data_IF_585757955798
#
_entry.id   IF_585757955798
#
_cell.length_a   1.000
_cell.length_b   1.000
_cell.length_c   1.000
_cell.angle_alpha   90.00
_cell.angle_beta   90.00
_cell.angle_gamma   90.00
#
_symmetry.space_group_name_H-M   'P 1'
#
loop_
_entity.id
_entity.type
_entity.pdbx_description
1 polymer ?
#
# COMPACT_ATOMS: atom_id res chain seq x y z
N UNK A 1 -16.28 -9.56 -19.41
CA UNK A 1 -16.13 -8.81 -18.63
C UNK A 1 -14.97 -9.42 -17.81
N UNK A 2 -13.65 -8.92 -18.11
CA UNK A 2 -12.10 -9.11 -17.96
C UNK A 2 -11.38 -8.11 -17.38
N UNK A 3 -11.53 -7.15 -17.12
CA UNK A 3 -11.00 -5.58 -16.56
C UNK A 3 -11.23 -5.70 -15.11
N UNK A 4 -12.05 -6.20 -14.23
CA UNK A 4 -12.38 -6.09 -12.76
C UNK A 4 -11.28 -6.92 -12.30
N UNK A 5 -11.25 -7.98 -12.77
CA UNK A 5 -10.72 -9.31 -12.14
C UNK A 5 -8.93 -9.00 -12.40
N UNK A 6 -8.52 -8.29 -13.86
CA UNK A 6 -7.10 -8.34 -13.95
C UNK A 6 -6.67 -7.21 -12.44
N UNK A 7 -7.79 -5.80 -12.17
CA UNK A 7 -6.88 -4.99 -11.59
C UNK A 7 -7.08 -5.92 -9.75
N UNK A 8 -7.81 -6.83 -9.70
CA UNK A 8 -7.27 -7.47 -8.11
C UNK A 8 -6.36 -8.20 -7.78
N UNK A 9 -6.05 -8.88 -9.52
CA UNK A 9 -5.06 -10.04 -9.41
C UNK A 9 -3.59 -8.85 -9.50
N UNK A 10 -3.85 -7.77 -10.23
CA UNK A 10 -2.61 -6.30 -10.34
C UNK A 10 -2.63 -5.90 -8.74
N UNK A 11 -3.53 -5.79 -7.97
CA UNK A 11 -3.40 -5.23 -6.29
C UNK A 11 -2.98 -5.82 -5.29
N UNK A 12 -3.11 -7.45 -5.86
CA UNK A 12 -2.29 -8.49 -4.85
C UNK A 12 -0.97 -8.81 -5.56
N UNK A 13 -0.64 -8.55 -6.46
CA UNK A 13 0.94 -8.85 -7.16
C UNK A 13 1.99 -7.75 -6.38
N UNK A 14 1.27 -6.39 -6.37
CA UNK A 14 2.05 -5.56 -5.97
C UNK A 14 2.01 -5.26 -4.53
N UNK A 15 1.08 -5.79 -3.52
CA UNK A 15 1.44 -6.17 -2.16
C UNK A 15 2.25 -6.97 -2.01
N UNK A 16 2.43 -8.05 -2.54
CA UNK A 16 3.18 -9.35 -2.27
C UNK A 16 4.74 -8.93 -2.96
N UNK A 17 4.86 -8.23 -4.17
CA UNK A 17 6.50 -7.65 -4.13
C UNK A 17 6.75 -6.18 -3.29
N UNK A 18 6.16 -5.56 -2.92
CA UNK A 18 6.24 -4.56 -1.54
C UNK A 18 6.76 -5.34 -0.55
N UNK A 19 6.17 -6.45 0.08
CA UNK A 19 6.39 -7.18 1.43
C UNK A 19 7.89 -7.62 1.07
N UNK A 20 7.54 -8.42 -0.16
CA UNK A 20 8.97 -8.90 -0.70
C UNK A 20 10.28 -8.20 -0.38
N UNK A 21 10.11 -7.20 -0.83
CA UNK A 21 11.26 -5.68 -0.22
C UNK A 21 11.43 -5.68 0.77
N UNK A 22 10.58 -5.42 1.46
CA UNK A 22 10.13 -5.31 3.26
C UNK A 22 11.09 -5.79 3.79
N UNK A 23 10.78 -7.13 3.38
CA UNK A 23 11.63 -8.26 4.06
C UNK A 23 12.96 -8.50 4.11
N UNK A 24 13.45 -8.24 2.42
CA UNK A 24 15.12 -8.16 1.86
C UNK A 24 15.80 -6.94 2.68
N UNK A 25 14.91 -5.93 2.93
CA UNK A 25 15.65 -4.59 3.46
C UNK A 25 16.10 -5.11 4.92
N UNK A 26 15.09 -5.50 5.74
CA UNK A 26 15.15 -6.08 6.91
C UNK A 26 16.32 -6.99 7.59
N UNK A 27 16.00 -7.86 6.59
CA UNK A 27 17.31 -8.88 6.15
C UNK A 27 18.74 -8.72 6.13
N UNK A 28 18.54 -7.35 4.84
CA UNK A 28 19.98 -7.24 4.69
C UNK A 28 20.53 -5.70 5.96
N UNK A 29 20.15 -5.29 6.45
CA UNK A 29 20.06 -4.79 7.87
C UNK A 29 20.50 -5.50 8.70
N UNK A 30 20.32 -6.65 9.04
CA UNK A 30 20.50 -7.44 9.90
C UNK A 30 22.07 -8.26 9.81
N UNK A 31 22.10 -8.73 8.55
CA UNK A 31 23.10 -9.43 8.26
C UNK A 31 24.59 -8.13 8.54
N UNK A 32 24.01 -6.98 8.00
CA UNK A 32 25.40 -5.80 8.48
C UNK A 32 25.99 -6.09 9.80
N UNK A 33 24.60 -6.44 11.40
CA UNK A 33 25.22 -6.21 12.35
C UNK A 33 26.08 -7.90 12.58
N UNK A 34 25.90 -8.56 12.04
CA UNK A 34 26.53 -9.63 11.98
C UNK A 34 28.08 -9.43 12.21
N UNK A 35 28.02 -8.82 11.09
CA UNK A 35 29.49 -8.70 10.24
C UNK A 35 30.71 -7.95 10.68
N UNK A 36 30.47 -7.23 11.57
CA UNK A 36 31.43 -6.53 12.45
C UNK A 36 31.82 -6.99 13.83
N UNK A 37 31.22 -7.26 14.58
CA UNK A 37 31.71 -8.78 15.13
C UNK A 37 32.72 -9.46 15.15
N UNK A 38 33.43 -9.76 14.22
CA UNK A 38 34.26 -10.77 13.66
C UNK A 38 35.81 -10.05 13.56
N UNK A 39 36.07 -8.91 13.58
CA UNK A 39 37.15 -7.98 13.14
C UNK A 39 37.44 -7.92 14.03
N UNK A 40 37.82 -8.34 15.64
CA UNK A 40 38.44 -7.98 16.38
C UNK A 40 39.22 -8.98 17.41
N UNK A 41 39.91 -9.77 16.50
CA UNK A 41 41.28 -10.67 17.19
C UNK A 41 41.96 -10.95 16.35
N UNK A 42 43.10 -10.11 16.54
CA UNK A 42 44.36 -10.27 15.82
C UNK A 42 45.15 -9.38 16.61
N UNK A 43 45.60 -10.12 17.63
CA UNK A 43 47.03 -9.91 18.12
C UNK A 43 47.45 -10.48 19.16
N UNK A 44 48.35 -11.57 19.90
CA UNK A 44 49.34 -11.68 20.65
C UNK A 44 48.71 -13.00 21.13
N UNK A 45 49.72 -14.14 20.94
CA UNK A 45 49.65 -15.72 21.82
C UNK A 45 50.43 -15.04 22.61
N UNK A 46 51.39 -15.99 23.98
CA UNK A 46 50.47 -16.81 24.80
C UNK A 46 50.93 -16.36 26.36
N UNK A 47 50.18 -16.11 27.47
CA UNK A 47 50.61 -16.81 28.85
C UNK A 47 49.71 -17.66 29.65
N UNK A 48 50.30 -18.41 29.65
CA UNK A 48 49.45 -19.77 30.73
C UNK A 48 49.30 -18.96 32.33
N UNK A 49 48.07 -18.63 32.68
CA UNK A 49 47.28 -19.12 33.75
C UNK A 49 46.75 -19.83 34.02
N UNK A 50 46.45 -21.13 34.26
CA UNK A 50 46.17 -21.88 35.50
C UNK A 50 45.28 -21.79 36.30
N UNK A 51 44.35 -23.30 36.35
CA UNK A 51 43.43 -23.48 36.88
C UNK A 51 42.61 -22.58 37.72
N UNK A 52 41.28 -22.59 38.26
CA UNK A 52 40.26 -22.33 39.56
C UNK A 52 39.93 -21.15 39.42
N UNK A 53 38.60 -20.71 40.01
CA UNK A 53 37.94 -19.32 40.13
C UNK A 53 36.83 -19.01 39.25
N UNK A 54 35.30 -19.24 39.34
CA UNK A 54 33.98 -18.59 39.44
C UNK A 54 33.25 -18.81 37.96
N UNK A 55 32.33 -19.72 38.50
CA UNK A 55 30.79 -19.80 38.23
C UNK A 55 29.95 -18.78 38.83
N UNK A 56 30.54 -17.59 38.46
CA UNK A 56 29.81 -16.69 39.46
C UNK A 56 30.36 -15.30 38.25
N UNK A 57 29.63 -15.66 36.86
CA UNK A 57 29.34 -14.83 35.70
C UNK A 57 28.39 -14.37 35.83
N UNK A 58 27.80 -12.96 36.21
CA UNK A 58 26.41 -12.23 35.96
C UNK A 58 26.58 -12.41 34.64
N UNK A 59 24.95 -13.11 33.96
CA UNK A 59 25.17 -13.19 32.73
C UNK A 59 25.56 -11.39 32.06
N UNK A 60 26.16 -11.40 30.91
CA UNK A 60 26.39 -10.22 30.13
C UNK A 60 25.52 -9.38 29.92
N UNK A 61 25.64 -8.13 30.08
CA UNK A 61 24.28 -7.55 30.09
C UNK A 61 23.64 -7.28 28.88
N UNK A 62 22.17 -7.25 28.63
CA UNK A 62 21.74 -7.25 27.45
C UNK A 62 22.33 -6.57 25.87
N UNK A 63 22.15 -6.15 25.40
CA UNK A 63 22.86 -5.40 24.49
C UNK A 63 22.18 -4.10 24.39
N UNK A 64 22.82 -2.87 24.34
CA UNK A 64 22.00 -1.89 23.91
C UNK A 64 21.38 -1.86 23.09
N UNK A 65 20.04 -1.33 23.56
CA UNK A 65 18.83 -1.06 21.98
C UNK A 65 19.60 -0.75 20.42
N UNK A 66 18.92 -0.89 19.54
CA UNK A 66 19.36 -0.13 18.44
C UNK A 66 19.01 1.34 18.37
N UNK A 67 20.25 2.23 18.75
CA UNK A 67 19.33 3.53 19.01
C UNK A 67 19.33 3.43 17.37
N UNK A 68 18.27 3.87 16.69
CA UNK A 68 17.80 4.89 15.58
C UNK A 68 18.51 6.19 15.94
N UNK A 69 18.97 6.67 14.24
CA UNK A 69 19.42 7.90 13.88
C UNK A 69 18.45 9.02 14.04
N UNK A 70 19.03 10.28 14.35
CA UNK A 70 17.71 11.32 14.16
C UNK A 70 16.85 11.10 12.50
N UNK A 71 17.69 10.80 11.24
CA UNK A 71 17.31 10.72 10.12
C UNK A 71 16.06 9.36 10.05
N UNK A 72 16.51 7.88 10.51
CA UNK A 72 15.64 7.10 10.77
C UNK A 72 14.65 7.05 11.84
N UNK A 73 14.38 7.87 12.51
CA UNK A 73 13.05 8.27 13.38
C UNK A 73 12.32 9.14 12.60
N UNK A 74 12.75 9.90 11.58
CA UNK A 74 12.21 11.17 11.41
C UNK A 74 11.36 10.30 9.71
N UNK A 75 12.18 9.37 9.31
CA UNK A 75 12.17 8.18 8.13
C UNK A 75 11.04 7.32 8.61
N UNK A 76 11.04 7.08 9.65
CA UNK A 76 10.11 6.14 10.11
C UNK A 76 8.34 6.84 10.98
N UNK A 77 8.48 7.83 11.52
CA UNK A 77 7.84 8.40 11.39
C UNK A 77 7.04 9.15 10.26
N UNK A 78 7.42 9.57 9.11
CA UNK A 78 7.27 9.58 8.13
C UNK A 78 6.19 8.63 6.79
N UNK A 79 6.97 7.63 7.40
CA UNK A 79 6.20 6.13 6.78
C UNK A 79 5.11 5.98 7.41
N UNK A 80 4.92 5.33 9.13
CA UNK A 80 4.16 5.24 9.37
C UNK A 80 3.12 6.87 9.10
N UNK A 81 3.07 7.74 9.03
CA UNK A 81 2.60 8.95 8.56
C UNK A 81 1.60 8.92 7.45
N UNK A 82 2.31 8.50 6.23
CA UNK A 82 1.77 7.51 4.80
C UNK A 82 0.99 7.04 5.09
N UNK A 83 1.51 5.46 5.82
CA UNK A 83 0.09 4.46 5.96
C UNK A 83 -0.93 5.05 7.16
N UNK A 84 -0.73 5.25 8.09
CA UNK A 84 -2.11 5.75 8.29
C UNK A 84 -3.03 6.20 7.65
N UNK A 85 -2.51 7.47 6.50
CA UNK A 85 -3.13 8.35 5.32
C UNK A 85 -3.68 7.78 4.40
N UNK A 86 -2.68 6.83 3.97
CA UNK A 86 -3.75 5.61 3.38
C UNK A 86 -4.34 4.55 3.63
N UNK A 87 -4.68 4.44 5.07
CA UNK A 87 -5.60 3.39 6.12
C UNK A 87 -6.55 4.29 5.68
N UNK A 88 -6.60 5.96 6.89
CA UNK A 88 -7.76 6.14 6.30
C UNK A 88 -8.52 6.30 5.30
N UNK A 89 -7.66 6.85 3.74
CA UNK A 89 -8.15 6.39 2.28
C UNK A 89 -8.64 5.32 1.74
N UNK A 90 -8.32 4.26 2.32
CA UNK A 90 -9.24 3.26 1.78
C UNK A 90 -10.08 2.77 2.84
N UNK A 91 -10.25 3.74 3.64
CA UNK A 91 -11.48 3.63 5.08
C UNK A 91 -12.47 3.95 4.75
N UNK A 92 -12.13 5.35 4.08
CA UNK A 92 -13.22 6.24 3.67
C UNK A 92 -13.21 5.39 1.99
N UNK A 93 -14.26 4.59 2.17
CA UNK A 93 -14.42 4.63 0.55
C UNK A 93 -14.81 5.65 0.15
N UNK A 94 -14.12 6.64 -0.35
CA UNK A 94 -14.32 8.46 -0.88
C UNK A 94 -14.93 8.21 -1.72
N UNK A 95 -16.46 9.15 -0.82
CA UNK A 95 -18.16 8.90 -1.34
C UNK A 95 -17.77 8.11 -2.51
N UNK A 96 -17.81 7.55 -2.95
CA UNK A 96 -18.58 6.51 -4.02
C UNK A 96 -20.10 6.89 -3.83
N UNK A 97 -20.24 7.77 -3.32
CA UNK A 97 -21.82 7.88 -2.81
C UNK A 97 -22.56 8.78 -4.42
N UNK A 98 -22.31 8.60 -5.27
CA UNK A 98 -22.65 8.66 -6.96
C UNK A 98 -22.05 7.43 -7.40
N UNK A 99 -23.23 6.91 -6.90
CA UNK A 99 -23.46 5.63 -7.89
C UNK A 99 -23.16 6.20 -9.52
N UNK A 100 -22.14 5.46 -9.91
CA UNK A 100 -21.77 6.66 -10.79
C UNK A 100 -22.91 7.04 -12.09
N UNK A 101 -23.06 8.52 -12.20
CA UNK A 101 -23.55 8.98 -13.29
C UNK A 101 -24.26 7.51 -14.48
N UNK A 102 -22.68 7.48 -14.74
CA UNK A 102 -22.98 6.65 -15.74
C UNK A 102 -23.59 4.97 -15.67
N UNK A 103 -23.02 4.37 -14.39
CA UNK A 103 -23.36 3.33 -13.78
C UNK A 103 -25.02 3.32 -14.27
N UNK A 104 -25.87 4.36 -13.40
CA UNK A 104 -27.15 4.70 -13.22
C UNK A 104 -27.92 4.85 -14.70
N UNK A 105 -27.35 5.76 -15.41
CA UNK A 105 -27.59 5.63 -16.23
C UNK A 105 -27.80 4.12 -17.43
N UNK A 106 -26.30 3.44 -17.38
CA UNK A 106 -26.36 2.16 -18.30
C UNK A 106 -27.39 1.32 -17.57
N UNK A 107 -27.84 1.35 -16.09
CA UNK A 107 -28.74 0.54 -15.54
C UNK A 107 -30.45 0.58 -15.95
N UNK A 108 -30.49 2.13 -16.42
CA UNK A 108 -31.58 2.70 -16.86
C UNK A 108 -32.07 2.16 -18.18
N UNK A 109 -31.05 1.66 -19.04
CA UNK A 109 -31.59 1.47 -20.21
C UNK A 109 -31.95 2.06 -21.36
N UNK A 110 -31.74 3.58 -21.53
CA UNK A 110 -32.02 4.33 -22.54
C UNK A 110 -32.06 4.15 -23.73
N UNK A 111 -33.01 4.55 -24.36
CA UNK A 111 -33.85 3.86 -26.00
C UNK A 111 -32.45 4.28 -26.95
N UNK A 112 -31.96 3.28 -27.35
CA UNK A 112 -30.29 3.55 -27.95
C UNK A 112 -31.68 4.34 -29.49
N UNK A 113 -30.98 5.18 -30.16
CA UNK A 113 -31.18 5.43 -31.24
C UNK A 113 -30.82 5.01 -31.94
N UNK A 114 -31.39 4.33 -33.37
CA UNK A 114 -30.93 3.33 -34.76
C UNK A 114 -30.65 3.89 -36.03
N UNK A 115 -30.88 5.64 -35.45
CA UNK A 115 -31.45 6.12 -36.78
C UNK A 115 -32.40 6.10 -37.71
N UNK A 116 -33.42 6.97 -37.67
CA UNK A 116 -34.79 6.98 -38.52
C UNK A 116 -34.96 8.11 -39.67
N UNK A 117 -35.32 7.93 -40.96
CA UNK A 117 -36.08 9.05 -42.10
C UNK A 117 -36.90 9.83 -41.33
N UNK A 118 -37.72 9.53 -40.39
CA UNK A 118 -38.62 9.95 -40.01
C UNK A 118 -38.12 11.19 -38.38
N UNK A 119 -38.69 12.38 -38.94
CA UNK A 119 -37.94 13.39 -37.90
C UNK A 119 -38.76 13.52 -36.80
N UNK A 120 -40.04 13.08 -37.03
CA UNK A 120 -40.93 13.27 -35.78
C UNK A 120 -40.07 12.33 -34.66
N UNK A 121 -39.56 10.84 -34.82
CA UNK A 121 -39.24 10.33 -34.35
C UNK A 121 -38.19 10.70 -34.10
N UNK A 122 -37.13 11.42 -34.45
CA UNK A 122 -36.03 11.67 -33.85
C UNK A 122 -35.89 12.80 -32.90
N UNK A 123 -37.22 13.68 -33.30
CA UNK A 123 -37.06 14.85 -32.44
C UNK A 123 -38.23 14.34 -30.80
N UNK A 124 -38.86 13.30 -30.63
CA UNK A 124 -38.99 12.62 -29.59
C UNK A 124 -37.93 11.55 -29.08
N UNK A 125 -36.63 11.16 -30.07
CA UNK A 125 -35.86 10.93 -28.87
C UNK A 125 -34.92 11.89 -28.60
N UNK A 126 -34.59 12.68 -29.02
CA UNK A 126 -34.31 14.18 -28.41
C UNK A 126 -34.83 14.53 -27.11
N UNK A 127 -36.12 14.54 -27.16
CA UNK A 127 -36.97 14.97 -26.04
C UNK A 127 -36.51 14.05 -25.01
N UNK A 128 -36.85 12.06 -25.27
CA UNK A 128 -35.96 11.70 -24.15
C UNK A 128 -35.25 11.78 -23.44
N UNK A 129 -34.03 12.67 -24.35
CA UNK A 129 -32.55 12.58 -23.22
C UNK A 129 -33.08 14.12 -22.08
N UNK A 130 -33.81 15.02 -22.17
CA UNK A 130 -34.12 15.96 -21.44
C UNK A 130 -34.71 15.65 -20.41
N UNK A 131 -35.65 14.39 -20.58
CA UNK A 131 -36.23 13.75 -19.52
C UNK A 131 -34.96 13.04 -18.22
N UNK A 132 -34.15 12.19 -18.83
CA UNK A 132 -32.96 11.73 -18.63
C UNK A 132 -31.87 12.52 -17.51
N UNK A 133 -31.56 13.25 -18.47
CA UNK A 133 -30.55 14.87 -18.12
C UNK A 133 -31.29 15.56 -16.53
N UNK A 134 -32.27 15.59 -16.67
CA UNK A 134 -33.27 15.92 -15.28
C UNK A 134 -32.97 14.87 -14.35
N UNK A 135 -33.12 13.85 -14.62
CA UNK A 135 -32.94 12.69 -13.85
C UNK A 135 -31.92 12.73 -13.14
N UNK A 136 -30.99 12.72 -13.78
CA UNK A 136 -29.27 13.10 -13.60
C UNK A 136 -28.92 14.08 -12.50
N UNK A 137 -29.80 14.96 -12.49
CA UNK A 137 -29.58 16.56 -12.23
C UNK A 137 -28.57 17.55 -13.01
N UNK A 138 -28.57 17.01 -13.83
CA UNK A 138 -27.44 17.50 -14.68
C UNK A 138 -28.27 18.57 -15.21
N UNK A 139 -29.39 19.04 -15.71
CA UNK A 139 -29.98 20.06 -16.24
C UNK A 139 -29.86 21.19 -14.77
N UNK A 140 -29.25 22.27 -15.43
CA UNK A 140 -29.05 23.36 -14.92
C UNK A 140 -30.36 24.15 -14.83
#
# INVERSE_FOLDING_TARGET
MMTSAYLLEEAIRIKDDVNSKLQYIQQSTRSARAGSAMMKSAVTMPLRRDRTQQDDAMPPPPPPPPQLTPYERASMDMIAGITRLLERQSERPGKLHEEDVAERFRKQGPKEFIGTTDPLVAEEWIRSLETIYAYMGLSR
#
